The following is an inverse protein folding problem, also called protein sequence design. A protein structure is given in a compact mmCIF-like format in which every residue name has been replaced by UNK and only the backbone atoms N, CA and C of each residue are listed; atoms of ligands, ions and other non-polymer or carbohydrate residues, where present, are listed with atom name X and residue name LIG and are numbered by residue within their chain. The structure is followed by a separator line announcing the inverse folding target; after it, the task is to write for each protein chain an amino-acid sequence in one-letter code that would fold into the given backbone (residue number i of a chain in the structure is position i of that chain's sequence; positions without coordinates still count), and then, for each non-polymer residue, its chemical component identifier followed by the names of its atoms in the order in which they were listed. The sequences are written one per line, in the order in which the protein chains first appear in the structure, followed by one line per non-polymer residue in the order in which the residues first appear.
data_IF_685509778614
#
_entry.id   IF_685509778614
#
_cell.length_a   1.000
_cell.length_b   1.000
_cell.length_c   1.000
_cell.angle_alpha   90.00
_cell.angle_beta   90.00
_cell.angle_gamma   90.00
#
_symmetry.space_group_name_H-M   'P 1'
#
loop_
_entity.id
_entity.type
_entity.pdbx_description
1 polymer ?
#
# COMPACT_ATOMS: atom_id res chain seq x y z
N UNK A 1 50.05 -53.32 -33.65
CA UNK A 1 48.73 -53.04 -34.72
C UNK A 1 48.22 -51.85 -34.07
N UNK A 2 47.94 -50.71 -33.62
CA UNK A 2 47.64 -49.82 -32.63
C UNK A 2 45.63 -49.48 -33.18
N UNK A 3 44.92 -49.11 -32.45
CA UNK A 3 43.51 -49.44 -32.74
C UNK A 3 43.07 -48.08 -33.80
N UNK A 4 44.21 -47.37 -34.18
CA UNK A 4 43.54 -46.50 -35.30
C UNK A 4 43.58 -46.87 -36.62
N UNK A 5 44.31 -48.47 -36.49
CA UNK A 5 43.91 -49.15 -37.98
C UNK A 5 42.64 -49.94 -38.41
N UNK A 6 41.73 -50.28 -37.25
CA UNK A 6 41.14 -51.43 -37.44
C UNK A 6 39.34 -50.17 -37.72
N UNK A 7 39.21 -49.40 -37.57
CA UNK A 7 37.89 -48.38 -38.13
C UNK A 7 36.45 -49.18 -37.25
N UNK A 8 37.04 -49.66 -35.86
CA UNK A 8 36.03 -50.36 -34.98
C UNK A 8 36.23 -49.84 -33.66
N UNK A 9 34.61 -49.00 -33.54
CA UNK A 9 34.27 -48.12 -32.66
C UNK A 9 33.75 -49.50 -31.56
N UNK A 10 34.47 -48.62 -30.36
CA UNK A 10 34.34 -49.53 -28.61
C UNK A 10 33.49 -50.38 -28.76
N UNK A 11 32.22 -51.02 -29.75
CA UNK A 11 30.75 -51.39 -29.98
C UNK A 11 31.03 -52.52 -30.81
N UNK A 12 31.98 -52.89 -31.84
CA UNK A 12 32.32 -53.63 -32.89
C UNK A 12 31.00 -53.48 -34.15
N UNK A 13 30.76 -52.34 -33.85
CA UNK A 13 29.90 -51.49 -35.21
C UNK A 13 30.42 -50.63 -35.83
N UNK A 14 30.37 -50.96 -37.32
CA UNK A 14 30.97 -49.97 -38.29
C UNK A 14 30.71 -48.39 -37.95
N UNK A 15 31.63 -47.60 -37.33
CA UNK A 15 31.86 -46.19 -37.33
C UNK A 15 31.51 -45.46 -38.42
N UNK A 16 30.38 -44.65 -38.19
CA UNK A 16 29.92 -43.92 -39.79
C UNK A 16 31.26 -42.63 -39.85
N UNK A 17 31.89 -42.61 -41.17
CA UNK A 17 32.66 -41.72 -41.09
C UNK A 17 32.51 -40.31 -41.27
N UNK A 18 32.55 -39.38 -40.41
CA UNK A 18 31.63 -37.97 -40.41
C UNK A 18 32.15 -37.30 -41.09
N UNK A 19 32.80 -37.25 -42.40
CA UNK A 19 33.25 -36.64 -43.19
C UNK A 19 32.84 -37.07 -44.60
N UNK A 20 32.58 -35.50 -45.45
CA UNK A 20 31.51 -36.50 -46.95
C UNK A 20 32.44 -36.33 -47.96
N UNK A 21 32.47 -37.23 -48.88
CA UNK A 21 32.95 -37.19 -50.59
C UNK A 21 34.56 -36.83 -50.66
N UNK A 22 35.37 -37.47 -50.02
CA UNK A 22 36.43 -37.36 -50.35
C UNK A 22 37.36 -37.64 -51.83
N UNK A 23 37.53 -36.81 -52.13
CA UNK A 23 38.90 -36.57 -53.83
C UNK A 23 39.18 -37.77 -53.61
N UNK A 24 39.21 -38.72 -55.03
CA UNK A 24 40.17 -39.61 -55.48
C UNK A 24 41.84 -39.54 -55.28
N UNK A 25 41.80 -38.26 -55.10
CA UNK A 25 43.50 -38.28 -55.31
C UNK A 25 43.62 -38.27 -53.67
N UNK A 26 42.85 -37.95 -52.75
CA UNK A 26 43.56 -38.47 -51.29
C UNK A 26 43.45 -39.55 -51.01
N UNK A 27 42.43 -40.61 -51.58
CA UNK A 27 42.37 -42.63 -51.59
C UNK A 27 43.98 -42.91 -51.92
N UNK A 28 44.28 -42.15 -53.24
CA UNK A 28 45.26 -42.72 -54.09
C UNK A 28 46.87 -42.98 -53.23
N UNK A 29 47.29 -41.18 -52.53
CA UNK A 29 47.82 -40.96 -51.68
C UNK A 29 48.05 -41.94 -50.70
N UNK A 30 47.08 -42.05 -49.73
CA UNK A 30 46.92 -43.43 -48.68
C UNK A 30 47.29 -44.17 -49.10
N UNK A 31 46.90 -44.80 -50.17
CA UNK A 31 46.99 -46.33 -50.40
C UNK A 31 48.56 -46.73 -50.88
N UNK A 32 49.47 -45.72 -51.22
CA UNK A 32 51.01 -45.62 -51.48
C UNK A 32 51.41 -45.69 -50.32
N UNK A 33 51.16 -45.04 -49.16
CA UNK A 33 51.50 -44.92 -48.15
C UNK A 33 51.45 -45.75 -47.11
N UNK A 34 50.50 -46.35 -47.04
CA UNK A 34 50.14 -47.73 -46.92
C UNK A 34 51.10 -49.22 -46.97
N UNK A 35 51.33 -48.65 -48.98
CA UNK A 35 52.26 -49.96 -49.93
C UNK A 35 53.72 -49.68 -48.97
N UNK A 36 54.20 -48.55 -48.93
CA UNK A 36 55.42 -48.37 -48.19
C UNK A 36 55.94 -49.16 -46.85
N UNK A 37 54.78 -48.49 -46.34
CA UNK A 37 54.53 -49.03 -44.74
C UNK A 37 54.94 -50.75 -44.99
N UNK A 38 53.72 -51.14 -45.72
CA UNK A 38 53.63 -52.60 -45.72
C UNK A 38 55.39 -53.53 -46.04
N UNK A 39 56.07 -52.67 -47.37
CA UNK A 39 57.36 -53.19 -47.57
C UNK A 39 57.85 -52.92 -46.75
N UNK A 40 58.29 -51.86 -45.71
CA UNK A 40 58.95 -51.65 -44.96
C UNK A 40 58.67 -52.64 -43.77
N UNK A 41 57.83 -53.22 -43.45
CA UNK A 41 56.97 -53.80 -42.14
C UNK A 41 57.50 -55.10 -43.02
N UNK A 42 57.73 -55.80 -44.33
CA UNK A 42 57.82 -56.94 -44.55
C UNK A 42 59.37 -56.82 -44.69
N UNK A 43 60.56 -55.81 -44.93
CA UNK A 43 61.79 -56.07 -45.01
C UNK A 43 61.88 -56.07 -43.08
N UNK A 44 61.61 -55.29 -42.86
CA UNK A 44 62.00 -56.08 -40.83
C UNK A 44 61.60 -56.78 -40.43
N UNK A 45 60.23 -57.53 -40.68
CA UNK A 45 60.10 -59.04 -40.37
C UNK A 45 60.77 -60.18 -40.80
N UNK A 46 61.60 -59.68 -42.30
CA UNK A 46 61.92 -60.29 -42.55
C UNK A 46 63.80 -60.10 -42.37
N UNK A 47 64.13 -59.27 -41.87
CA UNK A 47 65.42 -59.41 -41.36
C UNK A 47 65.17 -59.78 -39.55
N UNK A 48 64.02 -59.54 -39.06
CA UNK A 48 64.17 -60.05 -37.42
C UNK A 48 64.31 -61.52 -37.98
N UNK A 49 63.51 -62.07 -38.73
CA UNK A 49 63.28 -64.13 -39.12
C UNK A 49 64.82 -63.90 -39.33
N UNK A 50 65.48 -63.77 -39.45
CA UNK A 50 67.32 -63.75 -39.93
C UNK A 50 67.67 -63.76 -38.71
N UNK A 51 67.64 -62.58 -38.04
CA UNK A 51 68.05 -62.54 -36.76
C UNK A 51 67.45 -63.39 -35.90
N UNK A 52 66.55 -64.15 -35.64
CA UNK A 52 65.99 -64.96 -34.70
C UNK A 52 66.93 -66.38 -34.96
N UNK A 53 67.12 -66.69 -35.91
CA UNK A 53 67.56 -67.92 -36.66
C UNK A 53 69.29 -67.73 -35.97
N UNK A 54 70.00 -66.83 -36.33
CA UNK A 54 70.93 -66.90 -35.15
C UNK A 54 71.12 -67.03 -33.77
N UNK A 55 69.92 -66.65 -33.48
CA UNK A 55 70.02 -66.30 -31.65
C UNK A 55 69.19 -67.68 -31.54
N UNK A 56 68.38 -68.53 -32.47
CA UNK A 56 67.92 -69.94 -32.32
C UNK A 56 69.26 -70.88 -31.73
N UNK A 57 70.57 -70.77 -32.95
CA UNK A 57 71.54 -71.53 -32.65
C UNK A 57 72.44 -71.28 -31.87
N UNK A 58 72.15 -70.30 -31.51
CA UNK A 58 72.78 -69.72 -30.11
C UNK A 58 72.12 -70.40 -28.81
N UNK A 59 70.60 -69.98 -28.90
CA UNK A 59 69.93 -70.68 -27.80
C UNK A 59 70.24 -72.35 -27.67
N UNK A 60 70.65 -72.96 -28.77
CA UNK A 60 70.60 -74.28 -29.48
C UNK A 60 71.58 -74.89 -28.63
N UNK A 61 73.14 -74.88 -28.99
CA UNK A 61 74.27 -74.38 -28.27
C UNK A 61 74.22 -74.24 -26.96
N UNK A 62 73.57 -72.76 -26.97
CA UNK A 62 73.47 -73.16 -25.10
C UNK A 62 72.73 -74.26 -24.37
N UNK A 63 71.30 -74.69 -24.87
CA UNK A 63 70.29 -76.15 -24.15
C UNK A 63 71.27 -77.26 -24.63
N UNK A 64 72.50 -77.39 -25.57
CA UNK A 64 73.35 -78.06 -25.80
C UNK A 64 74.33 -78.74 -25.02
N UNK A 65 74.49 -77.62 -24.51
CA UNK A 65 75.87 -77.19 -22.80
C UNK A 65 75.16 -77.24 -22.06
N UNK A 66 73.88 -77.24 -21.37
CA UNK A 66 73.24 -77.28 -20.55
C UNK A 66 72.45 -78.49 -20.46
N UNK A 67 72.35 -79.61 -21.62
CA UNK A 67 72.19 -80.88 -21.10
C UNK A 67 72.99 -81.99 -21.32
N UNK A 68 74.30 -81.30 -21.77
CA UNK A 68 75.78 -81.96 -21.05
C UNK A 68 75.83 -81.61 -19.60
N UNK A 69 75.84 -80.67 -18.87
CA UNK A 69 75.95 -80.72 -17.62
C UNK A 69 74.84 -81.49 -16.79
N UNK A 70 73.75 -81.15 -17.04
CA UNK A 70 72.47 -82.09 -16.62
C UNK A 70 72.76 -83.74 -17.15
N UNK A 71 73.35 -83.88 -17.94
CA UNK A 71 73.81 -85.28 -17.64
C UNK A 71 74.88 -85.80 -17.08
N UNK A 72 75.68 -84.78 -17.13
CA UNK A 72 77.00 -85.19 -15.84
C UNK A 72 76.39 -85.01 -14.54
N UNK A 73 75.27 -84.11 -14.17
CA UNK A 73 74.83 -84.17 -12.46
C UNK A 73 73.94 -85.38 -12.50
N UNK A 74 73.08 -85.70 -13.40
CA UNK A 74 72.42 -86.99 -13.43
C UNK A 74 73.72 -88.37 -12.78
N UNK A 75 74.61 -88.14 -13.68
CA UNK A 75 75.57 -89.28 -13.14
C UNK A 75 75.82 -89.48 -11.81
N UNK A 76 75.99 -88.23 -11.21
CA UNK A 76 76.49 -87.51 -9.77
C UNK A 76 75.50 -87.92 -8.47
N UNK A 77 74.45 -88.64 -9.14
CA UNK A 77 72.90 -88.39 -8.02
C UNK A 77 72.89 -89.97 -7.78
N UNK A 78 73.93 -90.11 -6.84
CA UNK A 78 73.87 -91.41 -6.20
C UNK A 78 72.25 -91.41 -5.36
N UNK A 79 71.48 -92.27 -5.39
CA UNK A 79 70.09 -93.17 -5.15
C UNK A 79 69.70 -92.05 -3.84
N UNK A 80 69.09 -91.39 -4.10
CA UNK A 80 68.11 -90.63 -3.52
C UNK A 80 67.33 -91.65 -2.28
N UNK A 81 67.91 -91.81 -0.96
CA UNK A 81 67.14 -92.54 0.08
C UNK A 81 66.01 -93.34 -0.67
N UNK A 82 64.88 -94.29 -0.49
CA UNK A 82 63.92 -94.43 -0.87
C UNK A 82 62.79 -93.59 0.02
N UNK A 83 63.18 -93.69 1.58
CA UNK A 83 62.90 -93.11 2.84
C UNK A 83 62.77 -91.28 1.88
N UNK A 84 63.66 -90.45 1.26
CA UNK A 84 63.22 -89.35 1.04
C UNK A 84 62.01 -89.23 -0.22
N UNK A 85 62.00 -90.16 -0.61
CA UNK A 85 60.93 -90.39 -2.15
C UNK A 85 59.93 -90.31 -0.97
N UNK A 86 59.80 -91.38 -0.75
CA UNK A 86 58.23 -91.65 0.49
C UNK A 86 57.95 -90.10 1.57
N UNK A 87 58.62 -89.54 1.86
CA UNK A 87 58.89 -88.15 2.71
C UNK A 87 58.42 -87.03 1.81
N UNK A 88 58.65 -86.82 0.48
CA UNK A 88 58.29 -85.95 -0.60
C UNK A 88 57.26 -85.90 -1.15
N UNK A 89 56.61 -87.63 -1.45
CA UNK A 89 55.04 -88.16 -1.78
C UNK A 89 54.19 -87.76 -0.96
N UNK A 90 54.78 -88.05 0.71
CA UNK A 90 53.56 -87.23 1.73
C UNK A 90 53.53 -85.85 1.89
N UNK A 91 54.49 -85.03 1.38
CA UNK A 91 54.36 -83.54 1.62
C UNK A 91 53.75 -83.10 0.03
N UNK A 92 53.72 -84.11 -0.55
CA UNK A 92 52.92 -84.00 -2.14
C UNK A 92 51.48 -84.36 -1.74
N UNK A 93 51.09 -85.03 -1.27
CA UNK A 93 49.55 -85.82 -0.43
C UNK A 93 49.25 -84.29 0.04
N UNK A 94 50.01 -84.30 1.21
CA UNK A 94 49.59 -83.03 2.37
C UNK A 94 49.33 -81.23 1.31
N UNK A 95 50.15 -81.11 0.76
CA UNK A 95 50.14 -79.65 -0.15
C UNK A 95 48.59 -79.78 -1.15
N UNK A 96 48.80 -81.23 -1.58
CA UNK A 96 47.51 -81.06 -2.73
C UNK A 96 46.57 -81.43 -1.93
N UNK A 97 46.26 -81.64 -0.86
CA UNK A 97 45.07 -81.64 0.30
C UNK A 97 44.60 -80.10 0.86
N UNK A 98 45.89 -79.35 0.87
CA UNK A 98 45.88 -78.42 1.68
C UNK A 98 45.36 -77.22 0.34
N UNK A 99 45.60 -77.56 -1.21
CA UNK A 99 45.04 -76.94 -2.04
C UNK A 99 43.36 -77.39 -2.49
N UNK A 100 43.25 -78.73 -2.02
CA UNK A 100 41.81 -79.01 -2.44
C UNK A 100 40.81 -78.52 -1.49
N UNK A 101 41.70 -78.02 0.03
CA UNK A 101 40.61 -77.27 0.83
C UNK A 101 40.76 -76.05 0.58
N UNK A 102 41.80 -75.05 -0.30
CA UNK A 102 41.68 -74.02 -0.36
C UNK A 102 40.94 -73.45 -1.51
N UNK A 103 40.61 -74.39 -2.74
CA UNK A 103 39.67 -74.38 -3.66
C UNK A 103 38.31 -74.37 -3.01
N UNK A 104 38.28 -75.36 -2.01
CA UNK A 104 36.64 -75.66 -1.59
C UNK A 104 36.22 -74.17 -0.73
N UNK A 105 37.21 -73.89 -0.21
CA UNK A 105 36.94 -72.59 1.13
C UNK A 105 36.71 -71.28 -0.08
N UNK A 106 37.70 -71.07 -1.14
CA UNK A 106 37.02 -69.94 -2.15
C UNK A 106 35.95 -70.57 -3.15
N UNK A 107 35.58 -71.31 -3.34
CA UNK A 107 34.26 -71.45 -3.73
C UNK A 107 32.97 -71.80 -2.62
N UNK A 108 32.75 -71.81 -1.59
CA UNK A 108 32.00 -71.54 -0.44
C UNK A 108 32.29 -70.03 -0.26
N UNK A 109 32.90 -69.28 0.01
CA UNK A 109 33.04 -67.62 0.17
C UNK A 109 32.51 -67.16 -1.36
N UNK A 110 33.05 -67.73 -2.91
CA UNK A 110 32.41 -67.41 -3.92
C UNK A 110 30.82 -67.36 -4.00
N UNK A 111 30.19 -68.22 -3.45
CA UNK A 111 28.69 -68.97 -3.25
C UNK A 111 28.25 -68.34 -2.52
N UNK A 112 28.64 -67.91 -1.40
CA UNK A 112 27.97 -66.47 0.02
C UNK A 112 28.01 -65.28 -0.45
N UNK A 113 29.36 -64.52 -1.02
CA UNK A 113 29.28 -63.62 -1.88
C UNK A 113 28.35 -63.26 -3.05
N UNK A 114 28.00 -64.39 -3.94
CA UNK A 114 26.59 -64.36 -5.09
C UNK A 114 25.51 -64.83 -4.28
N UNK A 115 25.50 -65.20 -2.92
CA UNK A 115 24.08 -64.74 -2.17
C UNK A 115 23.51 -63.22 -1.84
N UNK A 116 24.87 -62.99 -1.53
CA UNK A 116 24.62 -61.67 -0.60
C UNK A 116 24.23 -60.81 -1.66
N UNK A 117 25.21 -60.54 -2.46
CA UNK A 117 24.96 -59.79 -3.52
C UNK A 117 23.45 -60.14 -4.21
N UNK A 118 23.18 -60.87 -4.94
CA UNK A 118 21.22 -61.26 -5.07
C UNK A 118 20.39 -60.59 -3.98
N UNK A 119 20.26 -60.83 -2.77
CA UNK A 119 20.02 -60.37 -1.46
C UNK A 119 20.35 -58.98 -1.22
N UNK A 120 21.00 -58.50 -1.64
CA UNK A 120 21.20 -56.81 -1.73
C UNK A 120 20.72 -55.95 -2.98
N UNK A 121 20.91 -56.82 -3.96
CA UNK A 121 20.00 -56.60 -5.71
C UNK A 121 18.80 -56.07 -5.52
N UNK A 122 17.88 -57.67 -4.44
CA UNK A 122 16.61 -57.38 -4.19
C UNK A 122 16.23 -56.50 -3.38
N UNK A 123 17.09 -56.07 -2.34
CA UNK A 123 16.60 -55.44 -1.36
C UNK A 123 16.57 -53.96 -1.94
N UNK A 124 17.69 -53.69 -2.91
CA UNK A 124 17.79 -52.46 -3.68
C UNK A 124 16.32 -52.10 -4.54
N UNK A 125 16.07 -53.37 -5.27
CA UNK A 125 14.77 -52.93 -5.62
C UNK A 125 13.68 -52.50 -4.99
N UNK A 126 13.49 -53.38 -4.30
CA UNK A 126 12.31 -53.43 -3.07
C UNK A 126 12.26 -51.70 -2.74
N UNK A 127 13.38 -51.26 -1.99
CA UNK A 127 13.79 -50.10 -1.42
C UNK A 127 13.29 -48.93 -2.94
N UNK A 128 13.45 -49.09 -3.97
CA UNK A 128 13.50 -48.50 -5.22
C UNK A 128 11.70 -48.44 -5.45
N UNK A 129 11.13 -49.44 -5.59
CA UNK A 129 10.16 -49.63 -5.87
C UNK A 129 9.10 -48.97 -4.60
N UNK A 130 9.06 -48.89 -3.36
CA UNK A 130 8.68 -48.54 -1.72
C UNK A 130 8.62 -46.80 -2.07
N UNK A 131 10.39 -46.28 -1.83
CA UNK A 131 10.22 -45.25 -2.72
C UNK A 131 9.48 -44.50 -3.87
N UNK A 132 9.12 -44.97 -4.76
CA UNK A 132 8.56 -44.69 -6.06
C UNK A 132 7.04 -44.97 -5.72
N UNK A 133 6.72 -45.86 -4.72
CA UNK A 133 4.77 -45.69 -4.38
C UNK A 133 4.70 -44.58 -3.05
N UNK A 134 5.40 -44.05 -2.15
CA UNK A 134 5.60 -43.15 -1.03
C UNK A 134 5.29 -41.66 -2.03
N UNK A 135 6.30 -41.34 -3.13
CA UNK A 135 6.54 -39.99 -4.06
C UNK A 135 5.52 -40.45 -4.79
N UNK A 136 5.02 -40.96 -5.58
CA UNK A 136 3.35 -40.84 -6.03
C UNK A 136 2.27 -40.74 -5.01
N UNK A 137 2.26 -41.14 -3.56
CA UNK A 137 1.69 -40.69 -2.78
C UNK A 137 1.41 -39.54 -2.61
N UNK A 138 2.73 -39.05 -2.20
CA UNK A 138 3.04 -37.63 -1.54
C UNK A 138 2.43 -36.60 -3.03
N UNK A 139 3.00 -36.90 -4.07
CA UNK A 139 2.59 -35.93 -5.30
C UNK A 139 1.31 -35.87 -5.25
N UNK A 140 -0.12 -37.74 -5.13
CA UNK A 140 -1.42 -37.07 -5.04
C UNK A 140 -1.69 -36.39 -3.68
N UNK A 141 -1.50 -36.67 -2.70
CA UNK A 141 -1.79 -35.52 -1.80
C UNK A 141 -1.32 -34.31 -1.86
N UNK A 142 -0.48 -33.96 -2.25
CA UNK A 142 -0.18 -32.29 -2.60
C UNK A 142 -0.78 -31.59 -3.70
N UNK A 143 -1.20 -32.66 -4.64
CA UNK A 143 -2.11 -32.30 -5.86
C UNK A 143 -3.40 -31.83 -5.46
N UNK A 144 -3.76 -33.09 -4.41
CA UNK A 144 -5.22 -33.14 -3.67
C UNK A 144 -5.70 -31.47 -3.15
N UNK A 145 -4.29 -31.47 -2.21
CA UNK A 145 -4.47 -29.84 -1.49
C UNK A 145 -4.56 -28.89 -2.55
N UNK A 146 -3.27 -28.92 -3.19
CA UNK A 146 -3.62 -27.40 -3.91
C UNK A 146 -5.10 -27.91 -4.59
N UNK A 147 -5.36 -28.61 -5.24
CA UNK A 147 -7.06 -28.24 -5.61
C UNK A 147 -7.86 -28.15 -4.42
N UNK A 148 -7.66 -28.19 -3.60
CA UNK A 148 -8.98 -27.68 -2.69
C UNK A 148 -8.88 -26.22 -2.34
N UNK A 149 -7.23 -25.88 -2.12
CA UNK A 149 -6.80 -24.55 -2.06
C UNK A 149 -7.04 -23.62 -2.95
N UNK A 150 -7.23 -24.04 -4.50
CA UNK A 150 -7.64 -23.34 -5.45
C UNK A 150 -9.33 -22.98 -5.59
N UNK A 151 -10.02 -24.02 -5.44
CA UNK A 151 -11.22 -23.92 -4.80
C UNK A 151 -11.58 -22.97 -3.54
N UNK A 152 -10.73 -23.33 -2.74
CA UNK A 152 -10.93 -22.21 -1.72
C UNK A 152 -10.74 -20.51 -2.11
N UNK A 153 -9.13 -20.13 -2.50
CA UNK A 153 -9.14 -19.52 -2.74
C UNK A 153 -10.85 -18.22 -4.36
N UNK A 154 -11.09 -19.55 -4.95
CA UNK A 154 -11.81 -19.34 -6.06
C UNK A 154 -13.59 -18.95 -5.28
N UNK A 155 -13.46 -19.58 -4.37
CA UNK A 155 -14.85 -19.16 -3.04
C UNK A 155 -14.23 -17.55 -2.51
N UNK A 156 -13.43 -17.43 -1.81
CA UNK A 156 -13.04 -16.09 -1.29
C UNK A 156 -12.82 -15.01 -2.26
N UNK A 157 -12.77 -15.32 -3.64
CA UNK A 157 -12.48 -14.27 -4.52
C UNK A 157 -14.17 -13.61 -4.59
N UNK A 158 -15.38 -14.85 -5.10
CA UNK A 158 -16.29 -15.11 -5.57
C UNK A 158 -16.75 -13.93 -3.94
N UNK A 159 -16.34 -13.85 -2.68
CA UNK A 159 -17.31 -13.17 -1.51
C UNK A 159 -16.47 -12.09 -1.80
N UNK A 160 -15.45 -11.79 -1.85
CA UNK A 160 -14.86 -10.18 -2.06
C UNK A 160 -15.14 -9.66 -3.36
N UNK A 161 -15.89 -10.32 -4.38
CA UNK A 161 -16.63 -9.46 -5.76
C UNK A 161 -18.13 -9.29 -5.26
N UNK A 162 -18.27 -9.87 -4.65
CA UNK A 162 -20.07 -9.94 -4.23
C UNK A 162 -19.73 -8.45 -3.25
N UNK A 163 -18.75 -8.11 -2.17
CA UNK A 163 -18.51 -7.11 -1.27
C UNK A 163 -18.01 -5.87 -1.94
N UNK A 164 -17.15 -5.88 -3.42
CA UNK A 164 -16.94 -4.80 -3.61
C UNK A 164 -18.36 -3.73 -5.25
N UNK A 165 -19.26 -5.24 -5.24
CA UNK A 165 -20.49 -5.02 -5.92
C UNK A 165 -21.67 -4.04 -5.15
N UNK A 166 -21.82 -4.42 -3.63
CA UNK A 166 -22.56 -3.87 -2.38
C UNK A 166 -21.73 -2.31 -2.40
N UNK A 167 -20.58 -1.91 -2.09
CA UNK A 167 -19.97 -1.33 -1.78
C UNK A 167 -19.80 -0.14 -2.94
N UNK A 168 -19.95 -0.62 -4.01
CA UNK A 168 -20.49 0.15 -4.94
C UNK A 168 -21.82 0.65 -5.54
N UNK A 169 -22.46 0.01 -4.92
CA UNK A 169 -24.25 0.09 -4.95
C UNK A 169 -24.22 1.52 -3.54
N UNK A 170 -23.56 1.07 -2.65
CA UNK A 170 -23.93 2.52 -1.43
C UNK A 170 -22.93 3.56 -1.68
N UNK A 171 -21.92 3.64 -2.59
CA UNK A 171 -21.38 4.76 -3.47
C UNK A 171 -22.19 5.71 -4.10
N UNK A 172 -23.00 4.83 -4.84
CA UNK A 172 -23.57 5.62 -5.99
C UNK A 172 -25.23 6.06 -5.26
N UNK A 173 -25.70 5.52 -4.01
CA UNK A 173 -26.24 6.03 -3.32
C UNK A 173 -25.36 7.50 -2.62
N UNK A 174 -24.75 7.25 -2.20
CA UNK A 174 -24.47 8.39 -1.54
C UNK A 174 -23.90 9.45 -2.04
N UNK A 175 -23.15 9.15 -3.47
CA UNK A 175 -23.22 10.51 -4.41
C UNK A 175 -24.63 10.85 -4.81
N UNK A 176 -25.88 10.06 -5.49
CA UNK A 176 -27.12 10.50 -5.43
C UNK A 176 -27.30 10.90 -4.26
N UNK A 177 -27.17 10.85 -3.24
CA UNK A 177 -27.67 11.53 -1.88
C UNK A 177 -27.18 13.19 -1.70
N UNK A 178 -25.58 13.34 -1.76
CA UNK A 178 -24.66 14.65 -2.12
C UNK A 178 -25.47 15.23 -3.41
N UNK A 179 -25.70 14.83 -4.63
CA UNK A 179 -25.92 15.80 -5.41
C UNK A 179 -27.57 15.99 -5.15
N UNK A 180 -28.80 15.72 -4.39
CA UNK A 180 -29.77 16.24 -3.80
C UNK A 180 -29.67 17.52 -2.57
N UNK A 181 -28.28 16.94 -1.78
CA UNK A 181 -27.93 18.20 -0.30
C UNK A 181 -26.98 19.78 -1.33
N UNK A 182 -26.76 18.84 -2.44
CA UNK A 182 -26.13 20.49 -2.97
C UNK A 182 -26.99 21.36 -4.07
N UNK A 183 -27.99 20.62 -4.13
CA UNK A 183 -29.34 21.32 -5.23
C UNK A 183 -30.63 21.37 -4.21
N UNK A 184 -30.65 21.39 -2.97
CA UNK A 184 -31.24 21.93 -1.78
C UNK A 184 -30.94 23.01 -1.39
N UNK A 185 -29.24 22.85 -1.05
CA UNK A 185 -28.20 24.24 -0.61
C UNK A 185 -28.28 25.40 -1.38
N UNK A 186 -28.69 25.07 -3.00
CA UNK A 186 -28.49 25.97 -4.00
C UNK A 186 -29.66 26.83 -3.64
N UNK A 187 -30.72 25.95 -3.52
CA UNK A 187 -32.31 26.30 -3.12
C UNK A 187 -32.14 26.96 -2.15
N UNK A 188 -31.56 27.17 -1.04
CA UNK A 188 -31.62 27.81 -0.08
C UNK A 188 -30.88 29.24 -0.08
N UNK A 189 -29.75 28.51 -0.69
CA UNK A 189 -29.03 30.10 -1.07
C UNK A 189 -29.84 31.17 -1.75
N UNK A 190 -30.48 30.44 -2.78
CA UNK A 190 -31.29 31.35 -3.58
C UNK A 190 -32.90 32.04 -2.80
N UNK A 191 -33.38 31.54 -2.33
CA UNK A 191 -34.25 31.98 -1.28
C UNK A 191 -33.73 32.96 -0.50
N UNK A 192 -32.64 32.89 0.75
CA UNK A 192 -31.67 33.71 0.94
C UNK A 192 -31.61 34.97 0.80
N UNK A 193 -30.82 34.83 -0.73
CA UNK A 193 -30.75 36.12 -1.61
C UNK A 193 -32.00 36.99 -2.10
N UNK A 194 -33.00 36.34 -2.22
CA UNK A 194 -34.26 36.96 -2.93
C UNK A 194 -35.41 37.63 -1.10
N UNK A 195 -35.02 36.93 -0.16
CA UNK A 195 -35.88 37.34 0.73
C UNK A 195 -34.80 39.01 1.13
N UNK A 196 -33.31 38.69 1.45
CA UNK A 196 -33.08 39.71 1.74
C UNK A 196 -33.24 40.66 0.09
N UNK A 197 -32.51 40.57 -0.69
CA UNK A 197 -33.67 41.65 -1.77
C UNK A 197 -35.00 41.89 -1.65
N UNK A 198 -35.79 41.43 -1.03
CA UNK A 198 -37.33 41.52 -1.00
C UNK A 198 -36.93 42.58 0.75
N UNK A 199 -36.53 42.54 1.66
CA UNK A 199 -36.33 43.34 3.12
C UNK A 199 -35.93 44.66 2.39
N UNK A 200 -34.71 44.73 1.46
CA UNK A 200 -33.87 46.14 1.45
C UNK A 200 -35.11 46.72 0.78
N UNK A 201 -35.53 46.00 -0.49
CA UNK A 201 -36.54 47.17 -1.42
C UNK A 201 -37.87 47.39 -0.64
N UNK A 202 -38.65 46.90 0.71
CA UNK A 202 -38.99 47.24 2.02
C UNK A 202 -38.50 48.01 2.75
N UNK A 203 -37.34 47.99 3.16
CA UNK A 203 -36.61 48.52 3.77
C UNK A 203 -35.53 49.42 3.28
N UNK A 204 -35.40 50.30 2.29
CA UNK A 204 -33.81 50.74 1.72
C UNK A 204 -33.05 51.58 3.39
N UNK A 205 -33.73 51.94 4.08
CA UNK A 205 -32.88 52.78 5.25
C UNK A 205 -32.16 51.97 5.93
N UNK A 206 -32.49 50.49 5.99
CA UNK A 206 -31.87 49.47 7.25
C UNK A 206 -30.62 48.80 6.43
N UNK A 207 -30.00 49.33 5.04
CA UNK A 207 -29.03 49.22 4.41
C UNK A 207 -28.04 49.30 5.11
N UNK A 208 -27.43 51.18 5.22
CA UNK A 208 -26.62 50.80 6.46
C UNK A 208 -26.49 50.34 7.46
N UNK A 209 -26.82 50.20 7.95
CA UNK A 209 -26.88 48.89 8.82
C UNK A 209 -26.71 47.25 9.26
N UNK A 210 -26.87 46.83 7.46
CA UNK A 210 -27.05 45.42 7.32
C UNK A 210 -25.52 45.75 6.78
N UNK A 211 -25.32 46.49 5.92
CA UNK A 211 -23.90 46.63 5.60
C UNK A 211 -22.93 46.80 6.29
N UNK A 212 -22.98 47.59 7.77
CA UNK A 212 -22.15 47.98 9.04
C UNK A 212 -21.98 46.46 9.05
N UNK A 213 -22.97 45.62 9.77
CA UNK A 213 -22.96 44.37 10.45
C UNK A 213 -21.95 43.43 9.48
N UNK A 214 -22.18 43.28 8.24
CA UNK A 214 -21.72 42.19 7.38
C UNK A 214 -20.21 42.67 7.27
N UNK A 215 -19.88 43.99 7.21
CA UNK A 215 -18.43 44.39 6.94
C UNK A 215 -17.82 44.17 8.57
N UNK A 216 -17.99 44.54 9.70
CA UNK A 216 -17.33 44.01 11.23
C UNK A 216 -17.44 42.56 11.28
N UNK A 217 -18.03 41.50 10.82
CA UNK A 217 -18.20 40.10 10.69
C UNK A 217 -17.08 39.77 9.39
N UNK A 218 -16.76 39.92 8.22
CA UNK A 218 -16.03 40.07 7.48
C UNK A 218 -14.67 40.20 8.21
N UNK A 219 -14.65 41.63 8.59
CA UNK A 219 -13.71 41.36 9.39
C UNK A 219 -13.12 41.15 10.35
N UNK A 220 -14.04 40.59 11.61
CA UNK A 220 -14.07 39.43 12.75
C UNK A 220 -13.13 38.25 12.28
N UNK A 221 -13.71 37.90 10.91
CA UNK A 221 -13.18 36.83 10.03
C UNK A 221 -11.91 36.75 9.30
N UNK A 222 -11.25 38.02 9.70
CA UNK A 222 -10.34 38.08 8.58
C UNK A 222 -10.28 38.40 7.01
N UNK A 223 -11.51 38.75 6.31
CA UNK A 223 -12.32 38.64 5.52
C UNK A 223 -12.02 39.70 4.61
N UNK A 224 -11.42 41.08 5.15
CA UNK A 224 -12.08 42.28 4.83
C UNK A 224 -11.79 43.01 3.63
N UNK A 225 -11.88 42.27 2.56
CA UNK A 225 -11.61 42.67 1.61
C UNK A 225 -13.11 42.96 0.79
N UNK A 226 -13.28 44.13 0.67
CA UNK A 226 -14.75 44.96 -0.05
C UNK A 226 -14.97 44.44 -0.78
N UNK A 227 -13.96 44.11 -2.11
CA UNK A 227 -14.47 43.75 -3.71
C UNK A 227 -14.85 41.95 -3.64
N UNK A 228 -15.12 41.36 -2.80
CA UNK A 228 -15.77 40.40 -2.53
C UNK A 228 -17.04 40.48 -2.90
N UNK A 229 -17.93 39.68 -3.64
CA UNK A 229 -19.69 39.63 -4.10
C UNK A 229 -19.57 38.59 -2.68
N UNK A 230 -21.25 38.80 -1.97
CA UNK A 230 -21.87 38.73 -0.82
C UNK A 230 -21.91 36.82 -0.58
N UNK A 231 -21.54 36.30 0.27
CA UNK A 231 -21.86 35.06 0.07
C UNK A 231 -23.32 34.77 0.70
N UNK A 232 -23.77 33.40 0.47
CA UNK A 232 -25.14 33.28 1.45
C UNK A 232 -25.44 33.86 2.50
N UNK A 233 -24.27 33.70 3.47
CA UNK A 233 -24.32 33.68 4.82
C UNK A 233 -24.08 34.98 4.95
N UNK A 234 -23.78 35.97 4.19
CA UNK A 234 -23.21 37.25 4.30
C UNK A 234 -24.73 38.12 4.22
N UNK A 235 -25.71 37.68 3.44
CA UNK A 235 -27.54 37.50 3.01
C UNK A 235 -28.07 37.51 4.50
N UNK A 236 -27.50 36.45 4.88
CA UNK A 236 -28.12 36.06 6.02
C UNK A 236 -27.79 37.05 7.35
N UNK A 237 -26.67 37.08 7.36
CA UNK A 237 -26.18 38.13 8.38
C UNK A 237 -26.90 39.76 8.04
N UNK A 238 -27.33 40.08 7.09
CA UNK A 238 -27.74 41.29 6.29
C UNK A 238 -29.29 41.57 6.47
N UNK A 239 -29.39 40.43 6.20
CA UNK A 239 -30.86 39.92 6.79
C UNK A 239 -31.86 39.92 8.60
N UNK A 240 -30.51 39.15 9.11
CA UNK A 240 -30.58 39.41 10.55
C UNK A 240 -30.92 41.13 11.09
N UNK A 241 -30.00 41.51 10.59
CA UNK A 241 -29.24 42.90 10.68
C UNK A 241 -30.52 43.86 10.24
N UNK A 242 -31.52 43.85 9.12
CA UNK A 242 -32.55 44.71 8.96
C UNK A 242 -33.55 43.83 9.62
N UNK A 243 -33.90 42.71 10.17
CA UNK A 243 -35.29 42.47 10.67
C UNK A 243 -34.85 43.02 12.10
N UNK A 244 -33.64 42.86 12.73
CA UNK A 244 -33.35 43.72 14.21
C UNK A 244 -33.64 45.27 14.02
N UNK A 245 -33.04 45.91 12.84
CA UNK A 245 -33.70 47.41 12.65
C UNK A 245 -34.95 47.27 12.78
N UNK A 246 -35.83 46.64 11.95
CA UNK A 246 -37.38 46.46 12.14
C UNK A 246 -37.72 46.62 13.13
N UNK A 247 -37.09 45.84 14.50
CA UNK A 247 -37.99 45.13 15.49
C UNK A 247 -37.34 46.60 16.76
N UNK A 248 -36.33 47.20 16.33
CA UNK A 248 -36.15 48.70 17.01
C UNK A 248 -37.43 49.68 16.89
N UNK A 249 -37.31 49.99 15.07
CA UNK A 249 -38.22 50.85 14.47
C UNK A 249 -39.74 50.65 15.86
N UNK A 250 -39.89 49.31 15.49
CA UNK A 250 -41.25 48.83 15.95
C UNK A 250 -41.25 49.08 17.45
N UNK A 251 -40.90 48.38 18.17
CA UNK A 251 -40.60 49.09 20.06
C UNK A 251 -40.83 50.23 19.84
N UNK A 252 -40.18 51.43 19.78
CA UNK A 252 -39.87 52.63 19.33
C UNK A 252 -41.24 52.92 18.60
N UNK A 253 -41.84 53.13 17.85
CA UNK A 253 -43.46 53.47 17.43
C UNK A 253 -44.17 52.91 18.78
N UNK A 254 -44.35 52.07 19.32
CA UNK A 254 -44.94 51.86 20.89
C UNK A 254 -45.17 53.00 21.20
N UNK A 255 -44.18 53.59 21.84
CA UNK A 255 -43.96 54.61 23.12
C UNK A 255 -44.30 56.10 21.94
N UNK A 256 -44.49 56.12 20.95
CA UNK A 256 -44.72 57.59 20.26
C UNK A 256 -46.09 58.25 21.05
N UNK A 257 -47.48 57.50 20.78
CA UNK A 257 -48.44 57.92 21.42
C UNK A 257 -47.94 58.46 22.03
N UNK A 258 -47.27 58.06 24.03
CA UNK A 258 -47.29 58.52 25.25
C UNK A 258 -45.81 59.99 24.94
N UNK A 259 -44.85 59.32 24.39
CA UNK A 259 -44.15 60.77 24.32
C UNK A 259 -44.98 61.69 23.55
N UNK A 260 -45.85 61.82 22.67
CA UNK A 260 -46.87 62.72 21.99
C UNK A 260 -47.71 63.33 22.77
N UNK A 261 -48.31 62.19 23.86
CA UNK A 261 -49.27 63.00 24.81
C UNK A 261 -48.13 63.81 26.32
N UNK A 262 -47.27 63.13 26.45
CA UNK A 262 -46.55 64.12 27.50
C UNK A 262 -45.75 65.50 26.75
N UNK A 263 -45.19 65.58 25.73
CA UNK A 263 -45.36 66.52 24.90
C UNK A 263 -46.47 67.48 24.99
N UNK A 264 -47.50 67.14 24.57
CA UNK A 264 -48.73 67.81 24.40
C UNK A 264 -49.11 68.48 25.71
N UNK A 265 -48.96 67.64 26.48
CA UNK A 265 -49.30 68.12 28.74
C UNK A 265 -48.07 69.30 28.97
N UNK A 266 -46.87 69.21 28.12
CA UNK A 266 -46.12 70.34 28.76
C UNK A 266 -46.20 71.44 27.78
N UNK A 267 -46.53 71.42 26.64
CA UNK A 267 -46.65 72.14 25.65
C UNK A 267 -48.26 73.49 26.24
N UNK A 268 -48.89 72.42 26.63
CA UNK A 268 -50.49 73.40 26.57
C UNK A 268 -50.93 72.68 28.42
N UNK A 269 -49.88 73.18 29.20
CA UNK A 269 -51.13 73.04 30.61
C UNK A 269 -51.75 73.24 30.47
N UNK A 270 -52.95 72.76 31.34
CA UNK A 270 -53.87 72.52 31.39
C UNK A 270 -55.18 72.59 30.54
N UNK A 271 -54.65 72.28 29.31
CA UNK A 271 -55.21 71.83 28.38
C UNK A 271 -55.88 70.19 28.45
N UNK A 272 -57.05 70.09 28.15
CA UNK A 272 -57.27 68.19 28.25
C UNK A 272 -56.84 67.61 26.58
N UNK A 273 -56.03 66.04 26.89
CA UNK A 273 -55.44 66.32 26.08
C UNK A 273 -56.14 65.43 25.40
N UNK A 274 -56.33 65.26 23.68
CA UNK A 274 -56.83 64.90 22.82
C UNK A 274 -56.69 63.52 22.30
N UNK A 275 -58.19 63.02 23.06
CA UNK A 275 -58.30 61.32 22.89
C UNK A 275 -57.73 60.81 21.62
N UNK A 276 -57.28 61.21 20.24
CA UNK A 276 -56.88 61.01 19.35
C UNK A 276 -55.22 61.14 19.01
N UNK A 277 -54.89 60.63 18.53
CA UNK A 277 -53.28 60.57 18.19
C UNK A 277 -53.15 61.77 16.66
N UNK A 278 -54.02 61.33 15.82
CA UNK A 278 -53.91 62.54 15.23
C UNK A 278 -54.48 64.12 15.10
N UNK A 279 -55.53 63.94 16.55
CA UNK A 279 -55.13 65.72 16.55
C UNK A 279 -54.19 65.58 17.73
N UNK A 280 -53.74 65.19 18.53
CA UNK A 280 -51.93 65.50 19.41
C UNK A 280 -51.06 65.96 18.01
N UNK A 281 -51.19 65.03 16.67
CA UNK A 281 -50.06 65.27 15.71
C UNK A 281 -50.84 66.81 14.88
N UNK A 282 -51.69 66.71 14.92
CA UNK A 282 -52.10 68.61 14.24
C UNK A 282 -51.95 69.49 15.01
N UNK A 283 -51.77 69.49 16.22
CA UNK A 283 -51.97 70.53 17.62
C UNK A 283 -50.47 70.28 17.55
N UNK A 284 -49.70 69.02 17.30
CA UNK A 284 -48.07 69.60 17.35
C UNK A 284 -47.42 70.38 16.46
N UNK A 285 -47.68 69.74 14.97
CA UNK A 285 -47.54 70.53 14.00
C UNK A 285 -47.47 71.98 14.42
N UNK A 286 -48.22 72.34 15.14
CA UNK A 286 -48.63 73.83 15.01
C UNK A 286 -47.75 74.78 16.31
N UNK A 287 -46.99 73.24 17.23
CA UNK A 287 -46.17 73.89 18.69
C UNK A 287 -45.25 74.98 18.40
N UNK A 288 -44.31 74.91 17.06
CA UNK A 288 -43.39 75.94 17.14
C UNK A 288 -43.92 77.45 16.99
N UNK A 289 -45.54 77.59 16.65
CA UNK A 289 -45.87 78.75 17.23
C UNK A 289 -45.94 79.17 18.94
N UNK A 290 -46.56 77.95 19.43
CA UNK A 290 -46.29 78.32 20.78
C UNK A 290 -45.48 78.54 21.59
N UNK A 291 -44.19 77.55 21.25
CA UNK A 291 -42.93 77.66 21.83
C UNK A 291 -42.42 79.24 21.52
N UNK A 292 -42.91 79.68 20.64
CA UNK A 292 -42.14 81.33 20.34
C UNK A 292 -43.04 81.95 20.80
N UNK A 293 -44.33 82.07 21.05
CA UNK A 293 -45.09 82.57 22.30
C UNK A 293 -44.71 82.62 23.65
N UNK A 294 -43.88 81.67 23.93
CA UNK A 294 -43.52 81.25 25.14
C UNK A 294 -42.64 82.20 25.47
N UNK A 295 -41.63 81.80 24.35
CA UNK A 295 -40.08 82.25 24.25
C UNK A 295 -39.98 84.21 24.42
N UNK A 296 -41.30 84.47 23.41
CA UNK A 296 -41.51 86.27 23.24
C UNK A 296 -42.57 86.05 24.71
N UNK A 297 -43.07 85.69 25.77
CA UNK A 297 -43.82 86.01 26.67
C UNK A 297 -42.48 85.65 28.13
N UNK A 298 -41.72 85.06 27.86
CA UNK A 298 -40.20 84.86 28.95
C UNK A 298 -39.49 85.66 28.86
N UNK A 299 -39.23 86.71 27.66
CA UNK A 299 -38.61 87.83 27.40
C UNK A 299 -38.96 88.93 27.94
N UNK A 300 -40.31 88.86 28.05
CA UNK A 300 -41.31 90.23 28.58
C UNK A 300 -41.14 89.94 29.75
N UNK A 301 -40.96 88.58 30.52
CA UNK A 301 -40.84 88.81 32.05
C UNK A 301 -39.55 89.06 33.15
N UNK A 302 -38.47 88.58 32.28
CA UNK A 302 -37.28 88.60 32.64
C UNK A 302 -36.46 90.06 32.10
N UNK A 303 -36.91 90.99 31.90
CA UNK A 303 -37.16 92.65 32.51
C UNK A 303 -36.97 92.70 33.93
N UNK A 304 -37.83 92.33 34.73
CA UNK A 304 -38.45 92.41 36.03
C UNK A 304 -37.80 91.19 37.09
N UNK A 305 -36.93 90.70 37.95
CA UNK A 305 -36.94 89.52 38.55
C UNK A 305 -36.10 88.33 38.70
N UNK A 306 -34.82 88.31 38.43
CA UNK A 306 -34.05 87.22 38.46
C UNK A 306 -33.85 85.91 39.50
N UNK A 307 -35.07 85.90 40.26
CA UNK A 307 -35.41 85.00 41.37
C UNK A 307 -35.99 84.27 41.04
N UNK A 308 -37.43 84.38 40.10
CA UNK A 308 -38.53 83.09 39.93
C UNK A 308 -38.05 82.00 38.39
N UNK A 309 -36.64 82.40 37.81
CA UNK A 309 -36.42 81.73 36.78
C UNK A 309 -36.32 80.33 36.98
N UNK A 310 -35.76 79.76 37.68
CA UNK A 310 -35.50 78.24 38.30
C UNK A 310 -36.41 77.54 38.00
N UNK A 311 -37.95 77.63 37.62
CA UNK A 311 -38.46 76.67 37.22
C UNK A 311 -39.06 76.48 35.37
N UNK A 312 -38.45 77.71 34.80
CA UNK A 312 -38.40 78.19 34.04
C UNK A 312 -37.21 77.69 32.73
N UNK A 313 -35.91 77.80 33.31
CA UNK A 313 -34.91 77.12 33.18
C UNK A 313 -35.03 75.35 33.02
N UNK A 314 -35.29 75.08 34.00
CA UNK A 314 -35.70 73.54 34.28
C UNK A 314 -36.67 73.37 33.30
N UNK A 315 -37.26 73.81 32.66
CA UNK A 315 -38.79 73.53 31.99
C UNK A 315 -37.70 73.49 31.08
N UNK A 316 -37.28 74.26 30.10
CA UNK A 316 -36.17 74.50 28.89
C UNK A 316 -35.40 73.47 28.83
N UNK A 317 -34.39 73.32 29.99
CA UNK A 317 -33.86 71.99 30.27
C UNK A 317 -34.25 70.81 29.74
N UNK A 318 -35.49 70.30 29.95
CA UNK A 318 -36.58 69.34 29.77
C UNK A 318 -36.96 69.22 28.22
N UNK A 319 -37.45 70.34 27.69
CA UNK A 319 -38.07 70.64 26.54
C UNK A 319 -36.81 70.00 25.65
N UNK A 320 -35.68 70.85 26.13
CA UNK A 320 -34.00 70.23 25.24
C UNK A 320 -34.21 69.15 25.36
N UNK A 321 -34.07 68.68 26.73
CA UNK A 321 -33.75 66.62 27.09
C UNK A 321 -34.48 66.01 26.04
N UNK A 322 -36.06 66.63 25.98
CA UNK A 322 -36.95 65.68 25.42
C UNK A 322 -36.69 66.14 23.38
N UNK A 323 -36.18 67.09 23.07
CA UNK A 323 -36.07 67.60 21.75
C UNK A 323 -34.23 67.61 21.71
N UNK A 324 -33.67 66.73 22.29
CA UNK A 324 -32.14 66.13 21.96
C UNK A 324 -32.01 64.99 21.77
N UNK A 325 -33.38 64.51 21.56
CA UNK A 325 -33.71 62.96 20.93
C UNK A 325 -33.26 63.35 19.07
N UNK A 326 -32.06 64.27 19.03
CA UNK A 326 -31.25 63.99 17.52
C UNK A 326 -30.45 63.53 17.32
N UNK A 327 -30.71 62.34 17.92
CA UNK A 327 -30.50 61.31 16.96
C UNK A 327 -31.10 59.89 16.86
N UNK A 328 -31.47 59.40 16.50
CA UNK A 328 -32.68 58.31 16.26
C UNK A 328 -31.90 57.11 16.04
N UNK A 329 -30.50 57.15 16.18
CA UNK A 329 -29.46 56.44 16.39
C UNK A 329 -28.73 56.86 17.47
N UNK A 330 -28.85 55.29 18.45
CA UNK A 330 -27.89 55.53 19.74
C UNK A 330 -26.03 55.70 19.73
N UNK A 331 -25.42 56.60 20.29
CA UNK A 331 -24.35 56.32 20.46
C UNK A 331 -23.41 55.26 20.95
N UNK A 332 -22.20 54.39 20.23
CA UNK A 332 -22.52 53.02 19.83
C UNK A 332 -21.81 52.67 21.02
N UNK A 333 -21.40 53.17 22.45
CA UNK A 333 -21.13 53.02 23.51
C UNK A 333 -21.86 51.91 25.03
N UNK A 334 -22.87 51.53 24.67
CA UNK A 334 -23.71 51.15 25.76
C UNK A 334 -23.86 49.66 25.83
N UNK A 335 -22.92 49.12 26.14
CA UNK A 335 -22.75 47.82 26.82
C UNK A 335 -23.44 47.84 27.86
N UNK A 336 -24.24 46.82 27.76
CA UNK A 336 -25.20 46.27 29.07
C UNK A 336 -26.77 45.95 28.09
N UNK A 337 -27.43 44.87 28.31
CA UNK A 337 -27.32 44.16 28.73
C UNK A 337 -27.57 42.38 27.95
N UNK A 338 -26.17 41.25 27.86
CA UNK A 338 -26.50 39.90 27.22
C UNK A 338 -26.59 39.36 28.46
N UNK A 339 -27.97 39.28 28.91
CA UNK A 339 -28.22 38.36 30.09
C UNK A 339 -28.09 36.88 29.29
N UNK A 340 -27.21 36.13 29.21
CA UNK A 340 -28.03 34.38 29.77
C UNK A 340 -28.35 33.74 28.28
N UNK A 341 -27.74 32.87 27.49
CA UNK A 341 -27.80 31.81 27.72
C UNK A 341 -26.60 30.90 27.38
N UNK A 342 -26.25 30.35 28.65
CA UNK A 342 -24.97 29.40 28.96
C UNK A 342 -25.42 28.44 28.19
N UNK A 343 -24.30 27.53 27.30
CA UNK A 343 -24.32 26.70 25.91
C UNK A 343 -23.50 25.42 27.23
N UNK A 344 -24.71 24.83 27.39
CA UNK A 344 -24.25 22.85 28.13
C UNK A 344 -23.61 22.82 27.04
N UNK A 345 -22.27 22.96 27.38
CA UNK A 345 -21.72 21.94 26.03
C UNK A 345 -21.51 20.62 27.02
N UNK A 346 -22.26 19.62 26.41
CA UNK A 346 -21.84 18.37 26.90
C UNK A 346 -20.49 17.80 26.49
N UNK A 347 -19.34 17.98 26.39
CA UNK A 347 -17.67 17.12 26.56
C UNK A 347 -18.30 15.75 25.97
N UNK A 348 -18.08 15.42 24.33
CA UNK A 348 -17.27 14.39 24.25
C UNK A 348 -16.09 14.10 24.14
N UNK A 349 -15.80 13.01 24.32
CA UNK A 349 -14.00 12.70 24.84
C UNK A 349 -13.80 11.74 23.32
N UNK A 350 -12.85 12.70 22.94
CA UNK A 350 -11.36 12.37 21.87
C UNK A 350 -10.34 12.47 22.46
N UNK A 351 -9.74 11.35 22.83
CA UNK A 351 -8.26 11.31 23.30
C UNK A 351 -8.05 9.88 23.67
N UNK A 352 -7.28 8.96 23.41
CA UNK A 352 -5.98 8.23 22.51
C UNK A 352 -6.03 7.43 21.76
N UNK A 353 -5.88 7.45 20.48
CA UNK A 353 -5.58 6.04 19.78
C UNK A 353 -3.47 6.37 20.10
N UNK A 354 -2.98 5.76 21.01
CA UNK A 354 -2.09 5.48 21.39
C UNK A 354 -1.81 4.25 20.12
N UNK A 355 -1.22 5.31 18.72
CA UNK A 355 -0.47 4.54 17.42
C UNK A 355 0.85 5.28 17.62
N UNK A 356 1.88 3.96 18.07
CA UNK A 356 3.32 4.25 17.68
C UNK A 356 3.72 2.93 18.49
N UNK A 357 4.08 2.22 17.35
CA UNK A 357 5.62 1.71 17.31
C UNK A 357 5.80 1.20 16.17
N UNK A 358 7.17 1.55 15.43
CA UNK A 358 7.55 1.47 14.06
C UNK A 358 8.28 0.20 14.47
N UNK A 359 9.09 -0.46 13.50
CA UNK A 359 9.60 -1.76 13.14
C UNK A 359 11.01 -1.41 13.39
N UNK A 360 11.84 -2.31 13.90
CA UNK A 360 13.49 -2.56 13.17
C UNK A 360 13.50 -3.17 12.69
N UNK A 361 14.60 -2.89 11.77
CA UNK A 361 14.86 -3.45 10.66
C UNK A 361 16.62 -4.22 10.80
N UNK A 362 16.81 -5.37 10.84
CA UNK A 362 18.07 -5.88 10.78
C UNK A 362 19.00 -6.00 11.42
N UNK A 363 19.46 -7.20 12.17
CA UNK A 363 21.13 -7.66 11.75
C UNK A 363 21.13 -9.43 12.10
N UNK A 364 21.90 -9.69 10.78
CA UNK A 364 22.65 -11.17 10.71
C UNK A 364 22.31 -12.38 11.03
#
# INVERSE_FOLDING_TARGET
MTPATRGLGKDRLPAPDPVGDRSSEEHFMRLRSAVKELDSAWYDATNNLMLTADARKALFEELLWEHRDLAEAHDKCQVIPEASIEALKEQLAATQREKDQLIRRHQEELSAQKTSYQELKSQLIQLGLDHAKALKAAEADAAAKMDEALEDAGNANSVLLAELEELAKAQKVAEGKAARLEEEQKECNRMVLQTDTLAYRLFPDSQKYAVKKVDERRTAQGQANLAVPWTPYDHLVALNARVSHMRAIDRNLSDIPDVATQLFRTLWPGEEVPDTFSLISDRLKGAGRRIREWQCSAARRSGLASALLAPAADRAYHIAECADMRTFIPPPDVKDYLDEEEDEAEEEPRDDLVFRDAPPDSAA
#
